data_IF_629828764274
#
_entry.id   IF_629828764274
#
_cell.length_a   1.000
_cell.length_b   1.000
_cell.length_c   1.000
_cell.angle_alpha   90.00
_cell.angle_beta   90.00
_cell.angle_gamma   90.00
#
_symmetry.space_group_name_H-M   'P 1'
#
loop_
_entity.id
_entity.type
_entity.pdbx_description
1 polymer ?
#
# COMPACT_ATOMS: atom_id res chain seq x y z
N UNK A 1 5.07 -14.20 25.81
CA UNK A 1 3.89 -13.71 26.62
C UNK A 1 4.49 -12.01 27.05
N UNK A 2 5.80 -11.69 27.00
CA UNK A 2 5.89 -9.96 27.30
C UNK A 2 5.70 -9.04 26.13
N UNK A 3 5.79 -9.81 24.92
CA UNK A 3 5.70 -8.85 23.52
C UNK A 3 4.28 -7.94 23.50
N UNK A 4 2.93 -8.80 24.22
CA UNK A 4 1.91 -8.07 24.06
C UNK A 4 1.30 -7.39 24.77
N UNK A 5 1.90 -7.18 25.88
CA UNK A 5 2.05 -5.79 27.17
C UNK A 5 1.81 -4.74 26.74
N UNK A 6 3.38 -4.81 26.13
CA UNK A 6 3.63 -3.78 25.70
C UNK A 6 2.62 -2.96 24.59
N UNK A 7 2.35 -3.45 23.75
CA UNK A 7 0.90 -3.10 22.99
C UNK A 7 -0.27 -2.52 23.88
N UNK A 8 -0.34 -3.29 24.36
CA UNK A 8 -1.76 -2.92 25.19
C UNK A 8 -1.69 -1.60 26.09
N UNK A 9 -0.19 -1.34 26.88
CA UNK A 9 -0.19 -0.54 27.34
C UNK A 9 -0.19 0.94 26.63
N UNK A 10 0.82 1.20 25.26
CA UNK A 10 0.65 2.29 24.61
C UNK A 10 -0.71 2.79 23.95
N UNK A 11 -1.70 1.43 23.40
CA UNK A 11 -3.05 2.12 22.78
C UNK A 11 -4.02 2.51 24.23
N UNK A 12 -3.87 1.99 25.23
CA UNK A 12 -4.77 2.67 26.49
C UNK A 12 -3.60 4.04 26.83
N UNK A 13 -2.36 4.21 26.29
CA UNK A 13 -1.59 5.55 27.02
C UNK A 13 -1.97 6.46 25.95
N UNK A 14 -2.07 5.97 24.48
CA UNK A 14 -3.31 6.66 23.30
C UNK A 14 -4.32 7.31 23.96
N UNK A 15 -4.98 6.47 24.23
CA UNK A 15 -6.78 6.42 24.31
C UNK A 15 -6.63 7.24 25.68
N UNK A 16 -5.54 7.24 26.74
CA UNK A 16 -5.50 7.78 27.61
C UNK A 16 -5.08 9.53 27.88
N UNK A 17 -3.98 9.76 26.60
CA UNK A 17 -3.61 10.53 26.58
C UNK A 17 -4.40 11.72 25.84
N UNK A 18 -5.15 11.15 24.90
CA UNK A 18 -6.53 11.81 24.22
C UNK A 18 -7.33 11.96 25.10
N UNK A 19 -7.89 11.84 25.74
CA UNK A 19 -8.64 11.78 26.76
C UNK A 19 -8.32 12.86 27.80
N UNK A 20 -6.73 12.65 28.42
CA UNK A 20 -5.71 13.75 28.80
C UNK A 20 -5.24 14.83 28.46
N UNK A 21 -5.30 15.12 27.09
CA UNK A 21 -5.51 16.56 26.27
C UNK A 21 -7.24 16.66 25.88
N UNK A 22 -8.02 15.97 26.37
CA UNK A 22 -9.56 16.69 26.03
C UNK A 22 -9.63 16.78 24.37
N UNK A 23 -9.00 16.16 23.80
CA UNK A 23 -9.18 15.78 22.25
C UNK A 23 -10.62 15.36 21.71
N UNK A 24 -11.44 16.06 21.83
CA UNK A 24 -12.38 15.25 20.82
C UNK A 24 -12.21 15.71 19.32
N UNK A 25 -13.30 14.83 18.90
CA UNK A 25 -13.22 14.96 17.29
C UNK A 25 -13.22 16.13 17.11
N UNK A 26 -14.05 17.11 17.24
CA UNK A 26 -14.09 18.60 17.66
C UNK A 26 -12.54 19.08 17.48
N UNK A 27 -12.11 18.68 18.61
CA UNK A 27 -10.83 19.74 18.77
C UNK A 27 -9.37 19.11 17.82
N UNK A 28 -9.65 17.60 17.27
CA UNK A 28 -8.70 17.62 16.21
C UNK A 28 -8.87 18.15 15.14
N UNK A 29 -10.31 18.25 14.51
CA UNK A 29 -10.76 19.17 13.65
C UNK A 29 -10.13 20.81 13.42
N UNK A 30 -10.47 21.07 14.81
CA UNK A 30 -9.97 22.73 14.83
C UNK A 30 -8.51 22.52 15.34
N UNK A 31 -7.56 22.06 15.36
CA UNK A 31 -6.04 21.79 15.43
C UNK A 31 -5.89 21.54 13.63
N UNK A 32 -6.52 21.04 12.89
CA UNK A 32 -5.90 20.66 11.25
C UNK A 32 -5.90 22.11 10.96
N UNK A 33 -6.96 23.27 11.15
CA UNK A 33 -7.40 24.53 10.83
C UNK A 33 -7.02 24.73 9.63
N UNK A 34 -7.58 26.03 9.18
CA UNK A 34 -7.49 26.36 7.66
C UNK A 34 -6.06 26.21 6.94
N UNK A 35 -4.67 26.27 7.60
CA UNK A 35 -3.60 26.15 7.05
C UNK A 35 -2.68 25.47 6.61
N UNK A 36 -3.18 23.91 7.26
CA UNK A 36 -2.53 22.93 7.74
C UNK A 36 -1.11 22.80 8.71
N UNK A 37 -0.55 24.27 9.27
CA UNK A 37 -0.04 24.65 10.07
C UNK A 37 0.63 23.36 11.43
N UNK A 38 -0.37 22.79 11.65
CA UNK A 38 -0.24 21.55 12.89
C UNK A 38 0.23 20.18 11.91
N UNK A 39 -0.20 20.48 10.58
CA UNK A 39 0.23 19.12 10.33
C UNK A 39 2.09 19.10 9.71
N UNK A 40 2.62 20.54 9.62
CA UNK A 40 3.61 20.93 8.90
C UNK A 40 4.46 21.09 10.35
N UNK A 41 3.98 21.17 11.88
CA UNK A 41 4.75 21.08 13.46
C UNK A 41 4.68 19.53 13.56
N UNK A 42 4.05 19.10 13.27
CA UNK A 42 4.07 17.16 13.36
C UNK A 42 4.72 16.39 12.33
N UNK A 43 5.16 16.97 11.13
CA UNK A 43 6.08 16.51 10.12
C UNK A 43 7.34 16.80 10.53
N UNK A 44 7.72 17.77 11.35
CA UNK A 44 9.02 18.25 11.77
C UNK A 44 9.25 17.31 13.09
N UNK A 45 8.45 17.41 13.63
CA UNK A 45 8.63 16.35 15.30
C UNK A 45 8.69 14.90 14.35
N UNK A 46 8.56 14.22 13.66
CA UNK A 46 8.55 12.94 12.95
C UNK A 46 9.94 13.20 12.08
N UNK A 47 10.45 14.69 11.44
CA UNK A 47 11.84 14.46 11.23
C UNK A 47 12.58 14.61 12.42
N UNK A 48 12.75 15.41 13.27
CA UNK A 48 13.94 15.50 14.59
C UNK A 48 13.70 15.28 15.91
N UNK A 49 12.78 14.92 15.67
CA UNK A 49 12.30 13.95 17.26
C UNK A 49 13.05 12.80 17.54
N UNK A 50 13.15 12.74 19.25
CA UNK A 50 13.21 11.32 19.64
C UNK A 50 12.53 10.15 19.11
N UNK A 51 12.82 8.68 18.95
CA UNK A 51 11.48 7.87 18.53
C UNK A 51 10.39 7.86 19.34
N UNK A 52 10.33 8.26 20.49
CA UNK A 52 9.33 8.39 21.45
C UNK A 52 8.10 9.40 20.73
N UNK A 53 8.86 10.69 20.87
CA UNK A 53 7.76 11.67 20.31
C UNK A 53 7.57 11.52 18.75
N UNK A 54 8.74 11.01 17.54
CA UNK A 54 7.56 10.28 16.86
C UNK A 54 6.72 9.55 16.40
N UNK A 55 6.88 8.35 17.05
CA UNK A 55 5.63 7.32 17.34
C UNK A 55 4.35 8.09 17.66
N UNK A 56 4.41 9.06 19.05
CA UNK A 56 3.26 9.72 19.13
C UNK A 56 2.74 10.77 17.51
N UNK A 57 3.86 11.79 17.44
CA UNK A 57 3.55 12.72 16.71
C UNK A 57 2.70 11.56 14.95
N UNK A 58 3.11 10.62 14.38
CA UNK A 58 2.50 9.58 13.82
C UNK A 58 1.02 8.99 14.26
N UNK A 59 1.05 8.86 15.38
CA UNK A 59 -0.54 8.94 16.09
C UNK A 59 -1.53 9.13 16.05
N UNK A 60 -0.80 10.94 16.48
CA UNK A 60 -1.45 11.87 16.55
C UNK A 60 -2.09 12.49 14.85
N UNK A 61 -0.93 12.47 14.01
CA UNK A 61 -1.65 13.16 12.29
C UNK A 61 -2.28 11.89 12.17
N UNK A 62 -1.87 10.52 12.05
CA UNK A 62 -3.29 9.62 12.19
C UNK A 62 -4.41 9.87 12.26
N UNK A 63 -4.42 10.49 13.37
CA UNK A 63 -6.07 10.52 14.34
C UNK A 63 -6.79 11.77 13.50
N UNK A 64 -5.30 13.35 13.00
CA UNK A 64 -6.43 14.02 12.73
C UNK A 64 -6.84 13.85 11.04
N UNK A 65 -6.03 13.04 10.23
CA UNK A 65 -6.32 13.07 8.69
C UNK A 65 -7.07 11.93 8.50
N UNK A 66 -7.59 11.06 9.47
CA UNK A 66 -9.24 10.43 9.39
C UNK A 66 -10.33 10.96 9.42
N UNK A 67 -9.93 12.37 9.91
CA UNK A 67 -10.85 13.11 9.98
C UNK A 67 -10.94 14.55 9.32
N UNK A 68 -9.93 14.25 9.09
CA UNK A 68 -10.05 15.65 8.09
C UNK A 68 -10.45 16.00 7.15
N UNK A 69 -10.87 16.98 6.79
CA UNK A 69 -11.90 17.50 5.45
C UNK A 69 -11.37 17.15 3.92
N UNK A 70 -11.64 16.63 2.97
CA UNK A 70 -11.26 15.97 1.46
C UNK A 70 -10.38 16.81 0.93
N UNK A 71 -10.68 18.50 1.22
CA UNK A 71 -9.87 19.19 0.45
C UNK A 71 -8.32 19.36 0.98
N UNK A 72 -8.43 19.15 2.54
CA UNK A 72 -6.96 19.41 3.37
C UNK A 72 -6.02 18.39 2.95
N UNK A 73 -6.54 16.55 2.69
CA UNK A 73 -6.04 15.88 2.35
C UNK A 73 -5.26 15.40 0.56
N UNK A 74 -5.74 16.53 -0.16
CA UNK A 74 -5.06 16.45 -1.46
C UNK A 74 -3.92 18.07 -1.78
N UNK A 75 -4.12 18.68 -0.08
CA UNK A 75 -2.46 19.62 -0.29
C UNK A 75 -2.01 19.19 0.22
N UNK A 76 -1.54 18.33 0.97
CA UNK A 76 -0.99 17.44 1.75
C UNK A 76 0.81 17.65 1.16
N UNK A 77 1.91 17.92 1.78
CA UNK A 77 3.12 18.27 1.30
C UNK A 77 4.08 17.06 0.79
N UNK A 78 4.64 17.03 -0.04
CA UNK A 78 5.72 15.82 0.05
C UNK A 78 6.77 15.52 1.16
N UNK A 79 7.41 16.39 1.47
CA UNK A 79 7.92 16.66 2.82
C UNK A 79 7.05 15.00 4.09
N UNK A 80 6.04 15.72 4.19
CA UNK A 80 5.20 14.48 4.69
C UNK A 80 5.69 13.00 4.60
N UNK A 81 5.54 12.80 2.49
CA UNK A 81 5.24 11.44 2.76
C UNK A 81 7.02 11.02 2.96
N UNK A 82 8.11 11.92 2.68
CA UNK A 82 9.42 11.69 3.22
C UNK A 82 9.65 11.02 4.18
N UNK A 83 8.88 11.93 5.88
CA UNK A 83 9.09 11.52 7.11
C UNK A 83 8.33 9.98 7.38
N UNK A 84 7.17 9.88 6.60
CA UNK A 84 6.76 8.89 6.61
C UNK A 84 7.55 7.43 6.14
N UNK A 85 7.79 7.51 5.14
CA UNK A 85 8.89 6.80 4.46
C UNK A 85 9.95 6.37 5.77
N UNK A 86 10.42 7.42 5.93
CA UNK A 86 11.46 7.51 7.11
C UNK A 86 11.08 6.71 8.25
N UNK A 87 9.64 6.59 8.69
CA UNK A 87 9.12 6.08 9.82
C UNK A 87 9.60 4.60 9.38
N UNK A 88 9.00 4.17 8.16
CA UNK A 88 8.71 3.19 7.85
C UNK A 88 10.39 2.20 7.59
N UNK A 89 11.14 2.97 7.15
CA UNK A 89 12.13 2.54 7.08
C UNK A 89 13.45 1.84 8.52
N UNK A 90 13.06 3.03 9.57
CA UNK A 90 13.40 3.07 10.96
C UNK A 90 12.85 2.04 11.56
N UNK A 91 11.87 1.85 11.48
CA UNK A 91 11.35 0.49 11.83
C UNK A 91 10.78 0.61 13.63
N UNK A 92 10.79 2.32 13.78
CA UNK A 92 10.68 2.84 15.32
C UNK A 92 10.39 2.13 16.72
N UNK A 93 8.84 1.77 15.84
CA UNK A 93 8.19 0.63 16.46
C UNK A 93 7.28 -0.04 15.71
N UNK A 94 6.48 -1.62 15.76
CA UNK A 94 5.51 -2.29 15.26
C UNK A 94 4.29 -1.23 15.29
N UNK A 95 3.54 -0.09 16.13
CA UNK A 95 2.97 0.89 16.50
C UNK A 95 3.11 1.74 15.26
N UNK A 96 4.05 2.54 15.08
CA UNK A 96 4.21 3.55 14.36
C UNK A 96 4.06 2.98 12.97
N UNK A 97 4.76 2.00 12.97
CA UNK A 97 4.82 1.36 11.33
C UNK A 97 3.39 1.08 10.82
N UNK A 98 2.01 0.11 11.77
CA UNK A 98 1.34 -0.23 11.34
C UNK A 98 0.29 1.30 10.94
N UNK A 99 0.39 2.37 11.98
CA UNK A 99 -0.12 3.85 11.75
C UNK A 99 0.14 4.35 10.70
N UNK A 100 1.28 4.34 10.12
CA UNK A 100 1.85 5.09 9.11
C UNK A 100 1.35 4.15 8.09
N UNK A 101 1.24 2.96 7.34
CA UNK A 101 0.35 2.13 6.71
C UNK A 101 -0.56 2.69 6.77
N UNK A 102 -1.33 2.36 7.51
CA UNK A 102 -2.73 2.94 7.81
C UNK A 102 -2.79 4.52 7.28
N UNK A 103 -2.23 5.15 7.67
CA UNK A 103 -2.22 6.55 7.04
C UNK A 103 -1.67 6.46 5.49
N UNK A 104 -0.90 6.30 4.85
CA UNK A 104 -0.89 5.75 3.70
C UNK A 104 -2.11 5.61 3.38
N UNK A 105 -2.37 4.44 3.42
CA UNK A 105 -3.53 4.19 2.84
C UNK A 105 -4.70 4.54 2.59
N UNK A 106 -4.74 5.86 3.79
CA UNK A 106 -5.93 6.67 3.71
C UNK A 106 -5.90 7.81 2.85
N UNK A 107 -4.28 8.34 2.83
CA UNK A 107 -4.14 9.79 1.79
C UNK A 107 -3.63 9.47 0.46
N UNK A 108 -2.71 8.21 0.02
CA UNK A 108 -2.18 8.11 -0.99
C UNK A 108 -3.29 8.23 -2.01
N UNK A 109 -4.63 7.43 -1.86
CA UNK A 109 -5.80 7.96 -3.27
C UNK A 109 -6.29 9.14 -3.43
N UNK A 110 -5.65 10.16 -2.71
CA UNK A 110 -6.45 11.32 -2.74
C UNK A 110 -5.49 12.49 -3.47
N UNK A 111 -6.19 12.97 -4.67
CA UNK A 111 -5.65 14.34 -5.17
C UNK A 111 -3.73 13.49 -5.86
N UNK A 112 -2.70 14.25 -5.75
CA UNK A 112 -1.56 13.96 -6.33
C UNK A 112 -0.79 13.23 -5.22
N UNK A 113 -1.40 12.71 -4.19
CA UNK A 113 -0.72 11.73 -3.03
C UNK A 113 0.05 10.67 -3.40
N UNK A 114 -0.37 10.01 -4.51
CA UNK A 114 0.55 8.38 -4.81
C UNK A 114 1.39 9.18 -5.63
N UNK A 115 1.52 10.10 -6.21
CA UNK A 115 2.74 10.43 -7.01
C UNK A 115 3.41 11.32 -5.90
N UNK A 116 3.40 12.35 -5.07
CA UNK A 116 4.33 12.77 -3.83
C UNK A 116 5.23 11.17 -3.16
N UNK A 117 3.87 9.90 -2.80
CA UNK A 117 4.44 8.96 -1.98
C UNK A 117 5.55 8.34 -2.82
N UNK A 118 5.27 7.82 -4.12
CA UNK A 118 6.22 7.35 -5.39
C UNK A 118 7.23 8.17 -5.07
N UNK A 119 7.48 9.66 -5.36
CA UNK A 119 8.65 10.74 -5.35
C UNK A 119 9.46 10.27 -4.03
N UNK A 120 8.53 10.31 -3.01
CA UNK A 120 9.15 10.05 -1.46
C UNK A 120 10.23 8.35 -1.60
N UNK A 121 10.12 8.00 -2.36
CA UNK A 121 10.17 6.18 -2.37
C UNK A 121 9.43 5.44 -1.39
N UNK A 122 8.03 5.73 -1.52
CA UNK A 122 7.59 4.35 -0.55
C UNK A 122 7.63 2.59 -1.25
N UNK A 123 7.61 2.76 -2.36
CA UNK A 123 7.48 1.68 -3.39
C UNK A 123 8.57 0.69 -3.28
N UNK A 124 9.56 0.60 -3.28
CA UNK A 124 11.25 -0.20 -2.34
C UNK A 124 10.66 -0.67 -1.09
N UNK A 125 10.12 0.63 0.34
CA UNK A 125 10.62 0.10 1.43
C UNK A 125 8.84 -0.74 1.30
N UNK A 126 8.06 -0.72 0.66
CA UNK A 126 6.73 -1.29 0.70
C UNK A 126 7.36 -2.96 0.58
N UNK A 127 7.74 -3.04 -0.57
CA UNK A 127 8.51 -4.19 -1.47
C UNK A 127 9.33 -4.93 -0.44
N UNK A 128 9.82 -4.30 0.09
CA UNK A 128 11.28 -4.80 1.59
C UNK A 128 10.03 -5.73 2.46
N UNK A 129 9.38 -4.54 3.10
CA UNK A 129 8.49 -5.28 3.63
C UNK A 129 7.94 -6.43 3.51
N UNK A 130 7.34 -6.56 2.37
CA UNK A 130 6.25 -7.31 1.84
C UNK A 130 7.20 -8.85 1.91
N UNK A 131 8.37 -9.09 1.77
CA UNK A 131 9.68 -9.94 1.71
C UNK A 131 10.11 -10.07 3.06
N UNK A 132 10.08 -9.78 4.11
CA UNK A 132 9.71 -9.60 5.51
C UNK A 132 8.70 -10.12 6.08
N UNK A 133 7.62 -10.46 5.79
CA UNK A 133 6.81 -10.10 6.30
C UNK A 133 5.76 -11.54 6.24
N UNK A 134 5.22 -12.05 6.81
CA UNK A 134 4.30 -13.41 7.29
C UNK A 134 2.91 -12.84 7.73
N UNK A 135 2.40 -12.06 7.79
CA UNK A 135 1.84 -11.57 9.04
C UNK A 135 0.85 -11.25 7.79
N UNK A 136 -0.69 -11.97 7.52
CA UNK A 136 -1.53 -11.55 7.01
C UNK A 136 -1.97 -10.12 6.91
N UNK A 137 -2.26 -10.26 7.77
CA UNK A 137 -2.76 -8.83 8.15
C UNK A 137 -1.97 -7.26 7.46
N UNK A 138 -0.64 -7.28 7.67
CA UNK A 138 0.02 -6.58 7.37
C UNK A 138 0.68 -6.68 5.98
N UNK A 139 0.46 -7.86 5.50
CA UNK A 139 0.54 -8.01 3.94
C UNK A 139 -0.67 -7.30 3.56
N UNK A 140 -1.70 -7.13 3.94
CA UNK A 140 -2.72 -6.53 3.34
C UNK A 140 -2.99 -5.28 3.80
N UNK A 141 -2.21 -4.62 4.14
CA UNK A 141 -1.95 -3.16 4.36
C UNK A 141 -1.25 -2.43 3.66
N UNK A 142 -0.27 -3.31 3.30
CA UNK A 142 0.90 -3.04 2.17
C UNK A 142 0.48 -3.13 1.18
N UNK A 143 -0.40 -3.98 0.85
CA UNK A 143 -0.81 -3.48 -0.30
C UNK A 143 -1.98 -2.94 -0.63
N UNK A 144 -2.74 -2.54 0.11
CA UNK A 144 -3.31 -1.79 0.30
C UNK A 144 -2.82 -0.19 -0.03
N UNK A 145 -1.96 0.06 0.46
CA UNK A 145 -1.11 1.41 0.12
C UNK A 145 -0.37 1.17 -1.23
N UNK A 146 0.32 -0.04 -1.20
CA UNK A 146 1.04 0.27 -3.05
C UNK A 146 0.00 -0.42 -3.89
N UNK A 147 -1.10 -0.73 -4.05
CA UNK A 147 -2.30 -0.59 -5.21
C UNK A 147 -2.16 0.81 -5.41
N UNK A 148 -3.20 1.88 -4.66
CA UNK A 148 -2.93 3.73 -5.10
C UNK A 148 -1.72 4.29 -5.58
N UNK A 149 -0.66 3.71 -5.14
CA UNK A 149 0.81 4.40 -5.42
C UNK A 149 0.75 3.98 -6.93
N UNK A 150 0.81 2.31 -7.20
CA UNK A 150 1.11 1.89 -8.37
C UNK A 150 -0.20 2.22 -9.33
N UNK A 151 -1.22 3.08 -8.88
CA UNK A 151 -2.07 4.04 -9.80
C UNK A 151 -1.22 5.21 -10.49
N UNK A 152 0.24 5.25 -10.80
CA UNK A 152 0.47 6.54 -11.50
C UNK A 152 1.90 5.78 -11.83
N UNK A 153 2.39 6.60 -12.91
CA UNK A 153 3.85 6.52 -13.70
C UNK A 153 4.92 5.85 -12.81
N UNK A 154 5.01 6.68 -11.81
CA UNK A 154 6.37 6.76 -10.87
C UNK A 154 6.45 5.89 -10.00
N UNK A 155 5.09 4.92 -9.46
CA UNK A 155 5.07 4.37 -9.08
C UNK A 155 5.20 3.00 -9.61
N UNK A 156 4.78 2.68 -10.75
CA UNK A 156 4.88 1.76 -11.75
C UNK A 156 6.68 1.41 -12.32
N UNK A 157 6.93 2.92 -12.43
CA UNK A 157 8.57 2.63 -12.37
C UNK A 157 9.47 2.40 -11.43
N UNK A 158 8.68 2.86 -10.02
CA UNK A 158 9.31 1.84 -8.93
C UNK A 158 9.16 0.70 -8.51
N UNK A 159 8.20 0.06 -8.92
CA UNK A 159 8.00 -1.12 -8.19
C UNK A 159 8.60 -2.31 -9.39
N UNK A 160 8.68 -1.99 -10.78
CA UNK A 160 9.64 -2.46 -11.89
C UNK A 160 10.93 -2.43 -11.67
N UNK A 161 11.56 -1.47 -11.26
CA UNK A 161 12.95 -0.85 -10.83
C UNK A 161 13.30 -2.16 -10.05
N UNK A 162 12.54 -2.25 -9.07
CA UNK A 162 12.90 -3.19 -7.84
C UNK A 162 13.03 -4.47 -8.13
N UNK A 163 14.18 -5.32 -8.23
CA UNK A 163 14.06 -7.08 -8.62
C UNK A 163 13.26 -8.04 -7.89
N UNK A 164 12.74 -7.60 -6.89
CA UNK A 164 11.72 -8.54 -6.48
C UNK A 164 9.98 -7.87 -6.39
N UNK A 165 9.66 -6.87 -6.88
CA UNK A 165 8.31 -6.40 -7.55
C UNK A 165 7.15 -6.64 -7.79
N UNK A 166 7.50 -7.28 -8.89
CA UNK A 166 6.82 -8.03 -9.49
C UNK A 166 6.49 -9.37 -9.33
N UNK A 167 7.64 -10.28 -8.71
CA UNK A 167 7.71 -11.52 -8.07
C UNK A 167 6.83 -11.39 -6.95
N UNK A 168 6.62 -10.51 -5.80
CA UNK A 168 6.25 -10.20 -4.87
C UNK A 168 4.52 -10.02 -4.90
N UNK A 169 4.30 -8.58 -5.34
CA UNK A 169 2.99 -8.94 -5.87
C UNK A 169 2.63 -10.32 -6.48
N UNK A 170 2.87 -10.82 -7.21
CA UNK A 170 2.83 -12.23 -7.69
C UNK A 170 2.30 -13.36 -6.64
N UNK A 171 3.01 -12.76 -6.00
CA UNK A 171 3.22 -14.28 -4.85
C UNK A 171 2.16 -14.33 -4.02
N UNK A 172 1.69 -12.89 -3.01
CA UNK A 172 0.53 -12.62 -2.74
C UNK A 172 -0.98 -12.81 -3.34
N UNK A 173 -1.11 -13.31 -4.50
CA UNK A 173 -2.27 -13.55 -5.25
C UNK A 173 -2.66 -15.20 -4.26
N UNK A 174 -3.72 -15.26 -4.36
CA UNK A 174 -4.60 -16.18 -3.75
C UNK A 174 -3.33 -16.82 -2.48
N UNK A 175 -2.74 -16.05 -1.69
CA UNK A 175 -1.78 -16.56 -0.66
C UNK A 175 -2.06 -15.70 0.85
N UNK A 176 -2.83 -14.51 0.57
CA UNK A 176 -3.22 -13.72 1.87
C UNK A 176 -4.50 -13.45 2.22
N UNK A 177 -5.04 -13.03 1.08
CA UNK A 177 -6.57 -12.70 1.88
C UNK A 177 -6.89 -12.49 0.31
N UNK A 178 -9.04 -12.40 0.44
CA UNK A 178 -9.51 -11.88 -0.54
C UNK A 178 -9.24 -10.42 -1.03
N UNK A 179 -8.81 -9.53 -0.06
CA UNK A 179 -8.62 -7.75 0.03
C UNK A 179 -6.69 -7.94 -0.67
N UNK A 180 -6.36 -8.67 -0.56
CA UNK A 180 -4.82 -8.74 -1.10
C UNK A 180 -4.82 -9.23 -2.25
N UNK A 181 -5.24 -9.95 -2.59
CA UNK A 181 -5.40 -11.04 -4.04
C UNK A 181 -6.04 -9.74 -4.90
N UNK A 182 -7.05 -8.81 -4.71
CA UNK A 182 -7.38 -7.80 -4.94
C UNK A 182 -6.87 -6.60 -5.75
N UNK A 183 -6.33 -6.38 -4.55
CA UNK A 183 -4.97 -5.05 -4.74
C UNK A 183 -3.57 -5.62 -5.32
N UNK A 184 -3.47 -7.17 -5.15
CA UNK A 184 -2.09 -7.61 -6.13
C UNK A 184 -2.60 -7.55 -7.25
N UNK A 185 -4.22 -7.75 -8.08
CA UNK A 185 -4.60 -8.22 -9.32
C UNK A 185 -4.70 -6.39 -10.02
N UNK A 186 -5.28 -5.36 -9.27
CA UNK A 186 -5.09 -4.40 -9.49
C UNK A 186 -3.99 -3.84 -9.99
N UNK A 187 -2.73 -3.70 -9.34
CA UNK A 187 -1.56 -3.51 -9.47
C UNK A 187 -0.97 -4.18 -10.46
N UNK A 188 -1.28 -5.25 -11.46
CA UNK A 188 -0.72 -6.15 -12.42
C UNK A 188 -1.72 -5.67 -13.16
N UNK A 189 -3.19 -4.84 -13.39
CA UNK A 189 -3.96 -4.35 -14.30
C UNK A 189 -2.83 -3.31 -14.51
N UNK A 190 -2.66 -2.72 -13.52
CA UNK A 190 -1.73 -1.05 -13.89
C UNK A 190 -0.66 -1.20 -14.73
N UNK A 191 -0.08 -2.41 -14.35
CA UNK A 191 1.59 -2.39 -14.86
C UNK A 191 1.31 -2.91 -16.31
N UNK A 192 0.12 -4.15 -16.55
CA UNK A 192 -0.07 -4.15 -17.95
C UNK A 192 -0.75 -3.29 -18.71
N UNK A 193 -1.75 -2.28 -18.01
CA UNK A 193 -1.75 -1.05 -18.99
C UNK A 193 -0.54 -0.21 -19.34
N UNK A 194 0.36 0.48 -18.15
CA UNK A 194 1.20 1.48 -18.42
C UNK A 194 2.07 0.84 -18.49
N UNK A 195 2.70 0.17 -17.76
CA UNK A 195 4.31 -0.94 -17.80
C UNK A 195 5.03 -1.85 -18.51
N UNK A 196 4.13 -2.01 -19.62
CA UNK A 196 4.03 -3.48 -19.93
C UNK A 196 5.22 -3.28 -21.36
N UNK A 197 6.21 -4.03 -21.16
CA UNK A 197 7.70 -4.09 -21.95
C UNK A 197 7.78 -5.26 -22.26
N UNK A 198 7.67 -5.73 -23.24
CA UNK A 198 8.27 -6.94 -23.52
C UNK A 198 8.61 -8.18 -22.83
N UNK A 199 9.62 -7.43 -21.84
CA UNK A 199 10.23 -8.39 -20.48
C UNK A 199 10.04 -8.41 -19.77
N UNK A 200 8.95 -6.93 -19.29
CA UNK A 200 7.98 -7.38 -18.03
C UNK A 200 7.05 -8.96 -18.38
N UNK A 201 6.45 -8.75 -19.68
CA UNK A 201 5.56 -9.84 -19.99
C UNK A 201 6.23 -10.91 -19.60
N UNK A 202 7.13 -11.17 -20.38
CA UNK A 202 7.99 -12.61 -20.10
C UNK A 202 8.35 -12.52 -18.47
N UNK A 203 8.78 -11.57 -18.03
CA UNK A 203 8.94 -11.81 -16.25
C UNK A 203 7.55 -12.22 -15.37
N UNK A 204 6.48 -11.63 -15.83
CA UNK A 204 5.28 -12.26 -15.45
C UNK A 204 4.96 -13.68 -16.36
N UNK A 205 5.05 -14.08 -17.24
CA UNK A 205 4.74 -15.80 -17.58
C UNK A 205 5.76 -16.54 -16.73
N UNK A 206 6.99 -16.25 -16.80
CA UNK A 206 8.25 -16.98 -15.56
C UNK A 206 7.31 -17.17 -14.21
N UNK A 207 7.49 -15.78 -13.88
CA UNK A 207 6.33 -16.07 -12.98
C UNK A 207 5.17 -16.67 -12.10
N UNK A 208 4.55 -17.21 -13.34
CA UNK A 208 3.57 -17.70 -13.25
C UNK A 208 2.62 -16.80 -12.70
N UNK A 209 1.82 -15.51 -13.59
CA UNK A 209 1.54 -14.85 -13.38
C UNK A 209 -0.19 -15.02 -14.22
N UNK A 210 0.09 -15.69 -15.00
CA UNK A 210 -1.05 -15.96 -15.97
C UNK A 210 -2.16 -17.11 -15.41
N UNK A 211 -1.59 -18.21 -14.66
CA UNK A 211 -1.69 -19.30 -14.16
C UNK A 211 -2.54 -19.04 -13.00
N UNK A 212 -2.08 -17.52 -12.10
CA UNK A 212 -2.54 -17.39 -11.22
C UNK A 212 -3.69 -16.45 -11.17
N UNK A 213 -3.93 -15.68 -12.34
CA UNK A 213 -4.94 -15.14 -12.94
C UNK A 213 -6.25 -15.91 -13.21
N UNK A 214 -5.51 -17.14 -13.95
CA UNK A 214 -6.95 -17.80 -14.71
C UNK A 214 -7.35 -18.33 -13.28
N UNK A 215 -6.50 -18.87 -12.15
CA UNK A 215 -7.09 -19.11 -10.42
C UNK A 215 -7.80 -18.50 -10.03
N UNK A 216 -7.48 -17.29 -10.25
CA UNK A 216 -9.19 -16.02 -9.67
C UNK A 216 -10.03 -16.28 -10.16
N UNK A 217 -10.03 -16.69 -11.66
CA UNK A 217 -11.40 -16.50 -12.43
C UNK A 217 -12.41 -17.43 -11.74
N UNK A 218 -11.45 -19.05 -11.55
CA UNK A 218 -12.19 -20.14 -11.34
C UNK A 218 -13.02 -20.22 -9.71
N UNK A 219 -11.78 -19.36 -8.77
CA UNK A 219 -12.47 -19.56 -7.66
C UNK A 219 -12.94 -18.38 -6.89
N UNK A 220 -13.78 -18.08 -5.56
CA UNK A 220 -14.48 -17.31 -5.61
C UNK A 220 -13.67 -16.13 -5.06
N UNK A 221 -12.95 -15.27 -6.35
CA UNK A 221 -12.29 -13.74 -5.84
C UNK A 221 -13.46 -12.94 -6.03
N UNK A 222 -14.84 -12.62 -6.11
CA UNK A 222 -15.55 -11.60 -6.71
C UNK A 222 -15.49 -10.57 -7.73
N UNK A 223 -16.16 -10.35 -8.09
CA UNK A 223 -16.38 -10.46 -9.32
C UNK A 223 -15.81 -9.46 -10.34
N UNK A 224 -15.72 -7.95 -9.37
CA UNK A 224 -14.26 -6.66 -10.00
C UNK A 224 -13.21 -7.66 -9.99
N UNK A 225 -12.82 -8.21 -9.20
CA UNK A 225 -11.42 -8.64 -9.36
C UNK A 225 -11.48 -10.23 -10.61
N UNK A 226 -12.33 -10.72 -10.57
CA UNK A 226 -11.86 -11.61 -11.70
C UNK A 226 -12.28 -10.71 -13.16
N UNK A 227 -13.13 -9.81 -13.35
CA UNK A 227 -12.95 -9.20 -14.38
C UNK A 227 -11.94 -8.02 -14.67
N UNK A 228 -11.17 -7.80 -13.65
CA UNK A 228 -9.90 -7.10 -14.38
C UNK A 228 -9.05 -8.64 -14.19
N UNK A 229 -8.83 -9.54 -13.47
CA UNK A 229 -7.93 -10.72 -14.54
C UNK A 229 -8.48 -11.05 -15.17
N UNK A 230 -9.24 -11.19 -15.98
CA UNK A 230 -9.79 -10.99 -17.36
C UNK A 230 -9.14 -10.29 -18.20
N UNK A 231 -9.53 -9.24 -18.13
CA UNK A 231 -9.00 -7.99 -18.66
C UNK A 231 -6.90 -8.12 -18.88
N UNK A 232 -6.36 -8.15 -17.56
CA UNK A 232 -4.79 -8.29 -17.35
C UNK A 232 -4.83 -9.63 -18.97
N UNK A 233 -5.75 -10.68 -18.85
CA UNK A 233 -5.65 -11.94 -20.10
C UNK A 233 -5.45 -11.73 -21.16
N UNK A 234 -6.59 -10.88 -21.63
CA UNK A 234 -7.31 -10.42 -22.49
C UNK A 234 -5.80 -9.21 -23.44
N UNK A 235 -5.24 -8.30 -22.65
CA UNK A 235 -5.00 -7.26 -22.85
C UNK A 235 -3.34 -7.96 -23.71
N UNK A 236 -2.96 -8.98 -23.25
CA UNK A 236 -1.50 -9.83 -23.83
C UNK A 236 -1.62 -10.90 -24.22
N UNK A 237 -2.59 -11.53 -24.73
CA UNK A 237 -2.84 -12.57 -25.05
C UNK A 237 -2.46 -13.38 -25.86
N UNK A 238 -1.89 -12.55 -27.03
CA UNK A 238 -1.29 -12.40 -28.16
C UNK A 238 0.23 -13.50 -27.40
N UNK A 239 0.63 -12.61 -26.54
CA UNK A 239 1.87 -12.93 -25.93
C UNK A 239 1.90 -14.27 -25.36
N UNK A 240 1.31 -14.89 -24.27
CA UNK A 240 0.90 -15.26 -23.85
C UNK A 240 0.09 -16.62 -24.58
N UNK A 241 -0.27 -16.55 -25.58
CA UNK A 241 -1.28 -18.11 -26.24
C UNK A 241 -0.64 -19.07 -26.17
N UNK A 242 0.73 -19.09 -26.68
CA UNK A 242 1.52 -20.30 -26.69
C UNK A 242 3.16 -20.46 -25.62
N UNK A 243 2.35 -20.08 -24.79
CA UNK A 243 3.47 -20.19 -23.39
C UNK A 243 3.11 -21.45 -23.02
N UNK A 244 4.09 -22.60 -22.87
CA UNK A 244 4.34 -23.97 -21.94
C UNK A 244 3.81 -23.72 -20.35
N UNK A 245 3.59 -22.77 -20.09
CA UNK A 245 3.49 -22.38 -18.74
C UNK A 245 2.28 -22.07 -18.41
N UNK A 246 1.37 -22.09 -19.02
CA UNK A 246 -0.35 -22.00 -19.17
C UNK A 246 -0.74 -23.55 -19.84
N UNK A 247 -1.52 -24.10 -18.43
CA UNK A 247 -2.83 -25.36 -19.01
C UNK A 247 -3.23 -25.44 -19.92
N UNK A 248 -3.36 -26.32 -21.09
CA UNK A 248 -4.07 -26.15 -22.32
C UNK A 248 -5.54 -26.00 -21.92
N UNK A 249 -6.08 -26.50 -20.83
CA UNK A 249 -7.44 -26.42 -20.49
C UNK A 249 -8.07 -24.79 -19.55
N UNK A 250 -7.15 -23.57 -19.85
CA UNK A 250 -7.12 -22.65 -19.66
C UNK A 250 -6.66 -21.66 -20.95
N UNK A 251 -5.99 -21.71 -21.86
CA UNK A 251 -5.57 -21.35 -22.78
C UNK A 251 -6.78 -20.65 -24.19
N UNK A 252 -7.44 -21.99 -24.06
CA UNK A 252 -8.79 -21.59 -24.72
C UNK A 252 -10.20 -20.46 -24.70
N UNK A 253 -10.62 -20.82 -23.44
CA UNK A 253 -11.21 -20.08 -22.81
C UNK A 253 -11.13 -19.01 -22.45
N UNK A 254 -10.10 -18.11 -22.64
CA UNK A 254 -9.38 -16.76 -21.97
C UNK A 254 -8.60 -16.18 -22.43
N UNK A 255 -7.58 -16.35 -23.84
CA UNK A 255 -6.59 -16.22 -23.98
C UNK A 255 -7.20 -15.81 -25.82
N UNK A 256 -8.37 -16.46 -26.20
CA UNK A 256 -9.22 -16.12 -27.33
C UNK A 256 -9.41 -14.60 -28.14
#
# INVERSE_FOLDING_TARGET
MLRTKDALNLQAQLSSWLQFLQLSEAGLKNLTGKNGDFIVSLTRVISVGSYESRVYAVLLLKSMLEIADPMQLIRLRLELFVELVRVLCDQISRQASKATLQLLAHICPRGRNKIKAAEAGVVPILIDLLLDSFEKRVCEMILTVLDPVCGCAEGISELLRHGAGLVIVSKKILRVSQVASERAVRILLSISKFGATINVLQEMLQLGVVAKLCLVLHLDCGSKTKERAREVLKLHARVWKNSPCIPTNLSSSYLA
#
